data_IF_722057582678
#
_entry.id   IF_722057582678
#
_cell.length_a   1.000
_cell.length_b   1.000
_cell.length_c   1.000
_cell.angle_alpha   90.00
_cell.angle_beta   90.00
_cell.angle_gamma   90.00
#
_symmetry.space_group_name_H-M   'P 1'
#
loop_
_entity.id
_entity.type
_entity.pdbx_description
1 polymer ?
#
# COMPACT_ATOMS: atom_id res chain seq x y z
N UNK A 1 12.24 -13.20 6.85
CA UNK A 1 11.72 -12.07 5.86
C UNK A 1 12.92 -11.73 5.08
N UNK A 2 12.53 -11.45 3.64
CA UNK A 2 13.44 -11.12 2.89
C UNK A 2 14.05 -9.89 3.21
N UNK A 3 15.66 -9.38 2.52
CA UNK A 3 16.46 -8.68 2.75
C UNK A 3 15.69 -7.86 1.39
N UNK A 4 16.83 -6.49 1.79
CA UNK A 4 15.58 -5.66 1.06
C UNK A 4 14.87 -5.28 1.28
N UNK A 5 13.83 -5.30 2.57
CA UNK A 5 12.63 -4.78 2.84
C UNK A 5 12.71 -3.03 3.03
N UNK A 6 12.06 -2.36 2.56
CA UNK A 6 11.80 -0.97 2.80
C UNK A 6 10.54 -0.76 3.76
N UNK A 7 11.16 0.17 4.70
CA UNK A 7 9.85 0.67 5.31
C UNK A 7 9.23 2.25 5.63
N UNK A 8 7.94 2.22 4.36
CA UNK A 8 7.83 3.89 4.04
C UNK A 8 6.66 4.29 5.53
N UNK A 9 6.88 5.37 5.95
CA UNK A 9 6.01 5.58 7.06
C UNK A 9 5.81 7.33 6.82
N UNK A 10 4.27 7.46 6.99
CA UNK A 10 3.64 8.68 7.48
C UNK A 10 2.60 8.84 8.38
N UNK A 11 1.93 10.07 8.88
CA UNK A 11 1.12 9.66 9.95
C UNK A 11 0.14 9.26 9.55
N UNK A 12 -0.62 8.17 10.67
CA UNK A 12 -1.25 6.75 10.59
C UNK A 12 -0.98 5.61 9.67
N UNK A 13 -0.08 5.70 9.02
CA UNK A 13 0.29 4.73 7.90
C UNK A 13 1.93 4.16 7.71
N UNK A 14 2.01 2.91 8.52
CA UNK A 14 3.14 2.16 8.05
C UNK A 14 3.04 0.77 6.95
N UNK A 15 4.29 1.11 6.35
CA UNK A 15 4.39 -0.05 4.95
C UNK A 15 5.25 -0.46 5.16
N UNK A 16 5.66 -1.71 4.87
CA UNK A 16 7.23 -3.11 4.77
C UNK A 16 6.42 -3.53 3.37
N UNK A 17 7.87 -2.93 2.54
CA UNK A 17 7.40 -3.67 1.22
C UNK A 17 8.93 -4.44 0.68
N UNK A 18 8.66 -4.98 0.04
CA UNK A 18 9.93 -5.85 -0.67
C UNK A 18 10.06 -6.64 -2.18
N UNK A 19 10.66 -6.34 -3.12
CA UNK A 19 10.59 -6.99 -4.52
C UNK A 19 10.58 -8.48 -3.90
N UNK A 20 9.81 -9.31 -4.72
CA UNK A 20 9.87 -10.86 -4.72
C UNK A 20 10.58 -11.39 -6.07
N UNK A 21 11.10 -12.72 -6.35
CA UNK A 21 11.44 -13.50 -7.38
C UNK A 21 9.89 -13.80 -8.27
N UNK A 22 10.26 -13.89 -9.92
CA UNK A 22 8.63 -13.94 -10.33
C UNK A 22 8.45 -12.34 -10.78
N UNK A 23 8.49 -11.55 -10.33
CA UNK A 23 8.17 -9.99 -10.62
C UNK A 23 6.72 -9.48 -9.88
N UNK A 24 6.66 -9.92 -8.51
CA UNK A 24 5.86 -9.70 -7.39
C UNK A 24 6.63 -8.92 -6.32
N UNK A 25 5.50 -7.83 -5.87
CA UNK A 25 6.28 -6.85 -4.44
C UNK A 25 5.06 -7.47 -3.29
N UNK A 26 5.94 -7.44 -1.96
CA UNK A 26 4.88 -7.65 -0.95
C UNK A 26 4.68 -6.72 -0.07
N UNK A 27 3.29 -5.79 0.64
CA UNK A 27 3.36 -5.32 1.08
C UNK A 27 2.65 -5.33 2.83
N UNK A 28 3.40 -5.04 3.40
CA UNK A 28 2.83 -5.21 5.06
C UNK A 28 2.09 -3.81 5.32
N UNK A 29 1.14 -3.29 5.94
CA UNK A 29 0.73 -1.89 6.14
C UNK A 29 -0.49 -2.23 7.14
N UNK A 30 -0.12 -1.49 7.64
CA UNK A 30 -0.95 -1.26 9.24
C UNK A 30 -1.32 0.07 9.16
N UNK A 31 -2.40 0.61 9.67
CA UNK A 31 -2.96 2.05 9.21
C UNK A 31 -3.74 2.31 10.76
N UNK A 32 -3.61 3.28 11.50
CA UNK A 32 -4.17 3.64 12.73
C UNK A 32 -5.03 3.99 13.29
N UNK A 33 -5.49 5.28 11.57
CA UNK A 33 -6.44 6.15 11.43
C UNK A 33 -7.39 5.61 10.04
N UNK A 34 -8.67 5.92 10.20
CA UNK A 34 -9.43 6.40 8.68
C UNK A 34 -8.46 7.17 8.35
N UNK A 35 -8.69 6.56 6.99
CA UNK A 35 -8.41 7.56 5.58
C UNK A 35 -8.76 6.97 4.57
N UNK A 36 -9.47 7.99 3.60
CA UNK A 36 -9.66 7.96 2.32
C UNK A 36 -8.45 8.75 1.24
N UNK A 37 -7.55 7.50 1.15
CA UNK A 37 -6.71 7.98 0.20
C UNK A 37 -6.25 8.02 -1.76
N UNK A 38 -8.21 8.42 -1.20
CA UNK A 38 -8.15 8.64 -3.17
C UNK A 38 -7.05 9.93 -3.59
N UNK A 39 -7.33 10.46 -2.80
CA UNK A 39 -6.63 12.28 -3.73
C UNK A 39 -5.09 11.77 -3.62
N UNK A 40 -4.32 10.24 -3.05
CA UNK A 40 -3.02 9.97 -3.21
C UNK A 40 -2.60 9.51 -4.53
N UNK A 41 -3.71 9.26 -5.73
CA UNK A 41 -3.72 8.48 -6.72
C UNK A 41 -4.16 9.46 -7.78
N UNK A 42 -3.94 11.04 -7.67
CA UNK A 42 -4.05 12.01 -8.42
C UNK A 42 -3.05 11.91 -9.25
N UNK A 43 -3.48 12.40 -10.89
CA UNK A 43 -2.21 11.76 -11.83
C UNK A 43 -2.48 10.61 -12.48
N UNK A 44 -2.78 9.86 -11.96
CA UNK A 44 -2.48 8.71 -12.38
C UNK A 44 -3.85 8.53 -13.64
N UNK A 45 -4.34 7.54 -14.37
CA UNK A 45 -5.02 7.29 -15.30
C UNK A 45 -6.59 7.08 -14.45
N UNK A 46 -7.58 8.04 -14.93
CA UNK A 46 -8.79 8.49 -14.19
C UNK A 46 -8.68 8.61 -12.30
N UNK A 47 -7.54 9.12 -12.58
CA UNK A 47 -7.24 9.41 -10.36
C UNK A 47 -7.42 8.33 -9.74
N UNK A 48 -7.27 6.54 -9.70
CA UNK A 48 -7.17 5.36 -9.30
C UNK A 48 -5.70 4.42 -10.06
N UNK A 49 -5.38 3.72 -8.84
CA UNK A 49 -4.78 2.83 -8.84
C UNK A 49 -4.97 1.69 -9.97
N UNK A 50 -3.62 1.55 -11.16
CA UNK A 50 -4.58 1.14 -12.01
C UNK A 50 -3.66 -0.61 -11.94
N UNK A 51 -3.20 -1.07 -10.33
CA UNK A 51 -2.05 -2.26 -10.65
C UNK A 51 -3.22 -3.37 -9.95
N UNK A 52 -3.33 -4.37 -10.43
CA UNK A 52 -3.74 -5.47 -9.21
C UNK A 52 -3.36 -5.56 -8.00
N UNK A 53 -4.31 -6.05 -7.09
CA UNK A 53 -3.35 -6.65 -5.66
C UNK A 53 -4.47 -7.72 -5.27
N UNK A 54 -3.52 -8.41 -4.58
CA UNK A 54 -4.15 -10.06 -3.90
C UNK A 54 -3.68 -9.47 -2.54
N UNK A 55 -4.71 -9.85 -1.84
CA UNK A 55 -4.57 -9.64 -0.33
C UNK A 55 -4.89 -10.46 0.77
N UNK A 56 -4.92 -9.86 1.99
CA UNK A 56 -5.69 -10.95 2.96
C UNK A 56 -5.85 -9.67 4.04
N UNK A 57 -6.62 -9.78 4.79
CA UNK A 57 -6.77 -8.80 5.34
C UNK A 57 -6.69 -9.31 6.98
N UNK A 58 -5.79 -9.03 7.68
CA UNK A 58 -4.97 -9.50 8.80
C UNK A 58 -6.16 -9.03 10.41
N UNK A 59 -6.44 -7.88 10.09
CA UNK A 59 -7.33 -6.83 11.64
C UNK A 59 -7.73 -6.05 10.52
N UNK A 60 -8.81 -5.50 11.14
CA UNK A 60 -9.25 -4.50 10.85
C UNK A 60 -10.49 -4.80 9.18
N UNK A 61 -10.20 -3.60 8.87
CA UNK A 61 -11.42 -3.85 7.45
C UNK A 61 -10.41 -2.35 6.23
N UNK A 62 -10.82 -3.08 5.26
CA UNK A 62 -10.14 -2.45 3.83
C UNK A 62 -11.43 -1.94 3.04
N UNK A 63 -11.79 -0.48 2.37
CA UNK A 63 -12.60 -0.49 1.43
C UNK A 63 -11.56 -0.54 -0.01
N UNK A 64 -12.55 -0.60 -1.34
CA UNK A 64 -11.90 -0.36 -2.31
C UNK A 64 -12.91 0.47 -3.28
N UNK A 65 -12.71 1.89 -3.51
CA UNK A 65 -13.73 2.47 -4.27
C UNK A 65 -13.22 2.20 -5.92
N UNK A 66 -14.46 1.90 -6.42
CA UNK A 66 -14.01 1.51 -8.26
C UNK A 66 -15.30 2.91 -8.88
N UNK A 67 -15.48 2.95 -10.31
CA UNK A 67 -16.02 4.03 -10.45
C UNK A 67 -17.85 3.21 -10.49
N UNK A 68 -17.74 2.67 -10.55
CA UNK A 68 -19.07 1.92 -10.29
C UNK A 68 -19.66 0.91 -8.92
N UNK A 69 -18.95 0.97 -8.38
CA UNK A 69 -18.82 0.18 -7.00
C UNK A 69 -18.25 0.43 -5.89
N UNK A 70 -17.92 -0.40 -4.66
CA UNK A 70 -17.75 -0.60 -3.81
C UNK A 70 -17.01 -1.60 -3.08
N UNK A 71 -16.41 -2.25 -2.89
CA UNK A 71 -15.66 -3.59 -2.39
C UNK A 71 -15.51 -3.45 -0.77
N UNK A 72 -15.86 -4.57 0.45
CA UNK A 72 -15.38 -4.40 1.52
C UNK A 72 -15.10 -5.46 2.02
N UNK A 73 -13.79 -5.43 2.70
CA UNK A 73 -13.07 -7.00 3.40
C UNK A 73 -12.45 -6.26 4.31
N UNK A 74 -13.17 -7.62 5.13
CA UNK A 74 -12.91 -7.77 6.84
C UNK A 74 -11.68 -8.26 6.86
N UNK A 75 -11.45 -8.78 8.66
CA UNK A 75 -10.22 -9.63 8.96
C UNK A 75 -10.74 -11.39 8.72
N UNK A 76 -9.78 -12.10 8.50
CA UNK A 76 -9.79 -13.16 7.75
C UNK A 76 -9.95 -13.31 6.54
N UNK A 77 -11.12 -12.18 5.59
CA UNK A 77 -11.04 -12.38 4.21
C UNK A 77 -9.97 -12.06 3.27
N UNK A 78 -9.48 -12.99 2.40
CA UNK A 78 -8.34 -12.95 1.50
C UNK A 78 -9.91 -11.99 0.12
N UNK A 79 -8.30 -11.13 -0.50
CA UNK A 79 -9.50 -10.57 -1.65
C UNK A 79 -8.43 -10.47 -2.73
N UNK A 80 -9.43 -10.22 -3.81
CA UNK A 80 -8.35 -9.59 -4.83
C UNK A 80 -9.22 -8.44 -5.84
N UNK A 81 -8.44 -7.49 -5.60
CA UNK A 81 -9.22 -5.91 -6.77
C UNK A 81 -8.29 -5.92 -8.07
N UNK A 82 -8.86 -5.49 -8.93
CA UNK A 82 -8.78 -5.14 -10.58
C UNK A 82 -8.14 -3.75 -10.40
N UNK A 83 -7.49 -3.67 -11.25
CA UNK A 83 -7.15 -1.96 -11.75
C UNK A 83 -8.35 -1.08 -11.71
N UNK A 84 -8.45 0.33 -11.21
CA UNK A 84 -9.29 1.43 -11.45
C UNK A 84 -9.59 1.75 -9.78
N UNK A 85 -9.15 1.11 -9.06
CA UNK A 85 -9.68 1.65 -7.48
C UNK A 85 -8.80 2.47 -6.67
N UNK A 86 -9.84 2.77 -5.45
CA UNK A 86 -8.83 3.65 -4.42
C UNK A 86 -9.33 3.16 -3.34
N UNK A 87 -8.50 2.85 -2.29
CA UNK A 87 -8.40 1.87 -1.19
C UNK A 87 -8.93 3.20 0.25
N UNK A 88 -9.71 2.54 1.06
CA UNK A 88 -10.23 3.46 2.07
C UNK A 88 -9.66 2.70 3.17
N UNK A 89 -9.09 3.04 4.42
CA UNK A 89 -8.54 1.88 5.30
C UNK A 89 -9.48 2.40 6.93
N UNK A 90 -9.62 2.12 7.53
CA UNK A 90 -10.09 2.13 9.05
C UNK A 90 -9.04 1.80 9.51
N UNK A 91 -9.04 2.56 11.12
CA UNK A 91 -8.44 2.51 12.30
C UNK A 91 -8.15 1.44 12.61
N UNK A 92 -6.97 0.67 12.78
CA UNK A 92 -6.67 -0.66 13.15
C UNK A 92 -6.69 -1.61 12.34
N UNK A 93 -6.62 -1.13 10.84
CA UNK A 93 -6.26 -2.40 10.10
C UNK A 93 -4.59 -2.54 9.72
N UNK A 94 -4.87 -4.27 9.28
CA UNK A 94 -3.94 -4.67 9.22
C UNK A 94 -3.84 -5.47 8.17
N UNK A 95 -3.04 -4.88 6.96
CA UNK A 95 -3.27 -6.05 5.63
C UNK A 95 -1.78 -6.68 5.23
N UNK A 96 -1.48 -7.70 4.43
CA UNK A 96 -0.72 -8.03 3.75
C UNK A 96 -1.17 -7.89 2.22
N UNK A 97 -0.76 -7.44 1.21
CA UNK A 97 -0.91 -7.36 -0.28
C UNK A 97 0.44 -7.37 -1.04
N UNK A 98 0.47 -8.40 -2.40
CA UNK A 98 0.76 -8.78 -3.49
C UNK A 98 0.16 -7.51 -4.94
N UNK A 99 1.35 -7.39 -5.35
CA UNK A 99 1.06 -7.07 -6.83
C UNK A 99 2.50 -7.02 -7.53
N UNK A 100 1.84 -7.06 -8.90
CA UNK A 100 3.21 -6.67 -9.89
C UNK A 100 4.09 -5.84 -9.68
N UNK A 101 5.65 -6.09 -9.67
CA UNK A 101 6.70 -5.15 -9.29
C UNK A 101 6.70 -4.38 -10.44
N UNK A 102 6.24 -3.92 -11.46
CA UNK A 102 6.23 -3.30 -12.27
C UNK A 102 5.16 -1.88 -12.22
N UNK A 103 3.99 -2.15 -11.79
CA UNK A 103 2.87 -1.44 -11.68
C UNK A 103 2.98 -0.54 -10.18
N UNK A 104 3.49 -1.49 -9.59
CA UNK A 104 4.05 -0.83 -7.77
C UNK A 104 4.75 0.32 -8.25
N UNK A 105 6.10 0.05 -8.94
CA UNK A 105 6.96 0.59 -9.00
C UNK A 105 6.48 2.15 -10.07
N UNK A 106 5.09 2.09 -10.85
CA UNK A 106 4.67 3.09 -11.48
C UNK A 106 3.97 3.98 -10.44
N UNK A 107 3.40 3.56 -9.71
CA UNK A 107 2.43 4.08 -8.76
C UNK A 107 3.02 4.46 -7.45
N UNK A 108 3.87 4.20 -7.35
CA UNK A 108 4.56 4.52 -5.37
C UNK A 108 5.54 5.88 -6.12
N UNK A 109 5.57 6.49 -7.05
CA UNK A 109 6.25 7.44 -7.08
C UNK A 109 4.91 8.72 -7.23
N UNK A 110 4.00 9.02 -7.76
CA UNK A 110 2.61 9.36 -7.74
C UNK A 110 2.24 9.48 -6.61
N UNK A 111 2.18 8.62 -5.65
CA UNK A 111 1.72 8.57 -4.03
C UNK A 111 2.90 9.26 -3.62
N UNK A 112 4.20 9.19 -3.73
CA UNK A 112 4.56 10.02 -2.84
C UNK A 112 4.89 11.42 -3.32
N UNK A 113 5.17 11.82 -4.49
CA UNK A 113 4.46 13.18 -4.91
C UNK A 113 3.19 13.91 -4.24
N UNK A 114 2.15 13.24 -4.29
CA UNK A 114 1.13 13.92 -3.72
C UNK A 114 1.00 13.81 -2.59
N UNK A 115 1.84 13.10 -1.41
CA UNK A 115 1.85 13.40 -0.05
C UNK A 115 2.85 14.47 0.49
N UNK A 116 3.88 14.92 -0.99
CA UNK A 116 4.64 15.79 -0.52
C UNK A 116 4.08 17.26 -1.15
N UNK A 117 3.32 17.24 -2.16
CA UNK A 117 2.16 18.30 -2.30
C UNK A 117 1.41 18.64 -1.26
N UNK A 118 0.96 17.67 -0.32
CA UNK A 118 -0.05 17.52 0.50
C UNK A 118 0.83 18.24 2.14
N UNK A 119 1.80 18.05 1.59
CA UNK A 119 2.71 18.52 2.96
C UNK A 119 2.72 17.81 4.27
N UNK A 120 2.54 16.25 3.62
CA UNK A 120 2.64 15.12 4.68
C UNK A 120 3.94 14.80 4.64
N UNK A 121 4.75 14.65 5.58
CA UNK A 121 6.03 14.11 5.90
C UNK A 121 5.89 12.70 5.67
N UNK A 122 6.92 12.10 4.58
CA UNK A 122 6.96 10.76 4.97
C UNK A 122 8.71 10.26 5.51
N UNK A 123 8.53 9.21 5.89
CA UNK A 123 10.00 8.52 6.38
C UNK A 123 9.99 7.25 5.75
N UNK A 124 11.34 7.01 4.72
CA UNK A 124 12.03 6.10 4.18
C UNK A 124 13.04 5.32 4.27
N UNK A 125 13.07 4.20 5.14
CA UNK A 125 14.22 3.48 5.67
C UNK A 125 14.21 1.98 5.13
N UNK A 126 15.16 1.30 4.57
CA UNK A 126 15.55 0.02 3.97
C UNK A 126 15.94 -0.13 5.14
N UNK A 127 15.43 -1.80 5.66
CA UNK A 127 15.62 -2.09 6.79
C UNK A 127 16.66 -3.56 6.53
N UNK A 128 17.13 -3.51 5.59
CA UNK A 128 18.10 -4.82 5.30
C UNK A 128 19.94 -4.33 5.25
N UNK A 129 19.72 -2.81 5.22
CA UNK A 129 21.16 -2.41 6.27
C UNK A 129 21.71 -2.56 7.55
N UNK A 130 20.03 -2.03 8.27
CA UNK A 130 19.75 -2.29 9.75
C UNK A 130 20.22 -3.96 10.32
N UNK A 131 19.60 -4.79 9.63
CA UNK A 131 19.64 -5.93 9.68
C UNK A 131 21.18 -6.74 9.68
N UNK A 132 21.82 -6.03 8.15
CA UNK A 132 23.28 -6.45 8.23
C UNK A 132 24.04 -5.74 9.00
N UNK A 133 24.18 -4.60 9.64
CA UNK A 133 24.92 -4.51 10.87
C UNK A 133 24.68 -4.75 11.92
N UNK A 134 23.81 -5.28 12.26
CA UNK A 134 23.27 -6.22 13.82
C UNK A 134 23.98 -7.27 13.98
N UNK A 135 24.70 -8.01 12.55
CA UNK A 135 25.55 -9.27 12.49
C UNK A 135 26.69 -8.70 13.20
#
# INVERSE_FOLDING_TARGET
MPSGMTKVKWEGVEIDHADLEGGYAVCFETHTADADLASLFRGLPEDRAQLPRWGYVIEGKIGFRFADREETYEAGNAYYVGPGHTPVYYAGTEIVEFSPTETLNETIPVVLRNLDADGIAVEMREAAEAEVEAR
#
